data_IF_355389989256
#
_entry.id   IF_355389989256
#
_cell.length_a   1.000
_cell.length_b   1.000
_cell.length_c   1.000
_cell.angle_alpha   90.00
_cell.angle_beta   90.00
_cell.angle_gamma   90.00
#
_symmetry.space_group_name_H-M   'P 1'
#
loop_
_entity.id
_entity.type
_entity.pdbx_description
1 polymer ?
#
# COMPACT_ATOMS: atom_id res chain seq x y z
N UNK A 1 -24.83 2.32 6.99
CA UNK A 1 -25.22 1.86 5.92
C UNK A 1 -24.83 1.42 5.14
N UNK A 2 -25.02 0.29 4.43
CA UNK A 2 -23.98 -0.84 3.75
C UNK A 2 -24.44 0.02 2.51
N UNK A 3 -23.15 0.26 1.59
CA UNK A 3 -23.02 0.72 0.36
C UNK A 3 -22.58 0.34 -0.41
N UNK A 4 -23.09 -0.25 -1.50
CA UNK A 4 -22.21 -1.41 -2.73
C UNK A 4 -21.51 0.08 -3.49
N UNK A 5 -20.01 -0.35 -3.18
CA UNK A 5 -19.08 0.50 -3.92
C UNK A 5 -18.72 0.69 -5.36
N UNK A 6 -18.34 1.84 -6.21
CA UNK A 6 -18.14 1.55 -7.46
C UNK A 6 -16.99 0.54 -8.00
N UNK A 7 -16.87 0.07 -8.34
CA UNK A 7 -15.84 -0.90 -9.56
C UNK A 7 -15.43 -0.49 -10.83
N UNK A 8 -14.13 -0.01 -11.01
CA UNK A 8 -13.39 0.61 -9.78
C UNK A 8 -13.50 1.27 -8.86
N UNK A 9 -13.13 1.39 -7.76
CA UNK A 9 -13.34 1.67 -6.82
C UNK A 9 -12.92 3.08 -7.29
N UNK A 10 -11.51 3.72 -7.75
CA UNK A 10 -10.84 4.64 -8.17
C UNK A 10 -10.12 4.43 -9.03
N UNK A 11 -9.95 5.58 -10.12
CA UNK A 11 -8.97 5.41 -11.30
C UNK A 11 -7.88 7.09 -11.19
N UNK A 12 -6.86 7.31 -11.25
CA UNK A 12 -6.39 8.71 -11.18
C UNK A 12 -6.73 9.50 -12.76
N UNK A 13 -7.33 10.50 -12.38
CA UNK A 13 -7.97 11.09 -13.72
C UNK A 13 -6.34 11.84 -14.65
N UNK A 14 -5.65 11.90 -13.93
CA UNK A 14 -3.94 12.24 -14.73
C UNK A 14 -3.18 11.23 -15.12
N UNK A 15 -3.10 10.22 -14.60
CA UNK A 15 -1.77 9.41 -14.89
C UNK A 15 -2.47 8.04 -15.10
N UNK A 16 -3.42 7.97 -14.93
CA UNK A 16 -4.17 6.39 -14.81
C UNK A 16 -3.52 5.15 -14.30
N UNK A 17 -2.93 5.28 -13.45
CA UNK A 17 -1.56 4.81 -12.78
C UNK A 17 -2.27 4.34 -10.99
N UNK A 18 -2.86 4.47 -10.33
CA UNK A 18 -3.37 4.67 -9.12
C UNK A 18 -2.87 3.37 -8.59
N UNK A 19 -2.08 3.07 -7.80
CA UNK A 19 -1.47 2.13 -6.92
C UNK A 19 -1.23 2.09 -5.25
N UNK A 20 -0.60 1.36 -4.67
CA UNK A 20 -0.29 1.16 -3.39
C UNK A 20 -0.99 2.26 -2.49
N UNK A 21 -2.10 2.20 -2.22
CA UNK A 21 -3.19 2.69 -1.79
C UNK A 21 -2.92 2.55 -0.04
N UNK A 22 -3.08 3.66 0.46
CA UNK A 22 -2.75 3.91 2.10
C UNK A 22 -4.63 4.88 2.51
N UNK A 23 -4.75 4.01 3.38
CA UNK A 23 -6.99 4.78 3.56
C UNK A 23 -7.13 5.31 4.88
N UNK A 24 -6.97 6.68 4.97
CA UNK A 24 -7.45 7.14 6.62
C UNK A 24 -8.03 8.13 5.96
N UNK A 25 -9.15 8.22 7.62
CA UNK A 25 -9.81 9.31 7.73
C UNK A 25 -9.45 10.52 7.93
N UNK A 26 -9.63 11.92 7.50
CA UNK A 26 -9.36 13.33 7.40
C UNK A 26 -10.56 13.28 8.77
N UNK A 27 -9.95 13.47 9.83
CA UNK A 27 -10.40 14.48 10.67
C UNK A 27 -11.30 15.92 10.70
N UNK A 28 -10.64 16.96 10.00
CA UNK A 28 -10.81 18.14 9.59
C UNK A 28 -11.91 18.22 8.89
N UNK A 29 -12.04 17.45 7.50
CA UNK A 29 -13.03 17.61 6.61
C UNK A 29 -14.01 16.36 6.93
N UNK A 30 -14.00 15.36 7.59
CA UNK A 30 -14.87 14.08 7.96
C UNK A 30 -14.97 13.68 6.77
N UNK A 31 -14.56 13.33 6.05
CA UNK A 31 -14.08 12.58 4.66
C UNK A 31 -13.07 11.41 5.13
N UNK A 32 -13.29 10.25 4.19
CA UNK A 32 -12.41 9.35 3.66
C UNK A 32 -11.22 9.71 3.04
N UNK A 33 -10.05 9.25 3.12
CA UNK A 33 -8.60 9.70 2.24
C UNK A 33 -7.82 8.46 1.83
N UNK A 34 -7.82 8.67 0.48
CA UNK A 34 -6.63 6.71 -0.57
C UNK A 34 -5.73 8.05 -0.52
N UNK A 35 -4.06 8.30 -0.05
CA UNK A 35 -2.91 8.63 -0.07
C UNK A 35 -2.83 7.08 -1.40
N UNK A 36 -1.86 7.26 -2.69
CA UNK A 36 -1.50 6.03 -3.56
C UNK A 36 -0.29 6.88 -4.04
N UNK A 37 0.41 5.49 -4.76
CA UNK A 37 1.64 5.63 -5.70
C UNK A 37 1.13 6.31 -7.01
N UNK A 38 1.36 7.46 -7.77
CA UNK A 38 0.66 8.02 -8.70
C UNK A 38 1.62 7.58 -9.95
N UNK A 39 1.21 6.04 -10.64
CA UNK A 39 2.12 5.60 -11.48
C UNK A 39 1.58 6.58 -12.93
N UNK A 40 2.26 6.96 -13.70
CA UNK A 40 2.67 7.24 -15.28
C UNK A 40 2.42 6.24 -15.91
N UNK A 41 1.27 6.39 -16.27
CA UNK A 41 0.66 5.09 -17.12
C UNK A 41 0.61 5.75 -18.87
N UNK A 42 0.65 6.80 -18.75
CA UNK A 42 0.50 7.78 -19.95
C UNK A 42 2.68 7.54 -20.47
N UNK A 43 3.80 7.38 -19.56
CA UNK A 43 5.24 7.19 -20.28
C UNK A 43 5.16 6.32 -21.53
N UNK A 44 5.29 7.28 -22.57
CA UNK A 44 5.56 6.50 -24.23
C UNK A 44 6.76 5.63 -23.88
N UNK A 45 7.43 5.41 -23.07
CA UNK A 45 8.88 4.40 -22.82
C UNK A 45 8.25 2.92 -22.46
N UNK A 46 9.07 1.86 -23.03
CA UNK A 46 8.50 0.18 -22.23
C UNK A 46 8.90 0.01 -21.27
N UNK A 47 10.34 0.69 -20.55
CA UNK A 47 10.60 0.83 -19.10
C UNK A 47 9.94 0.96 -18.31
N UNK A 48 10.58 0.83 -17.20
CA UNK A 48 10.25 0.47 -16.04
C UNK A 48 10.14 2.08 -15.17
N UNK A 49 9.99 3.05 -16.32
CA UNK A 49 10.12 4.78 -15.87
C UNK A 49 8.29 5.05 -15.68
N UNK A 50 7.65 4.40 -16.22
CA UNK A 50 6.23 4.46 -15.32
C UNK A 50 5.71 4.59 -13.67
N UNK A 51 6.91 3.71 -13.44
CA UNK A 51 6.87 3.42 -11.92
C UNK A 51 7.28 4.82 -11.28
N UNK A 52 8.35 5.22 -11.81
CA UNK A 52 9.69 6.40 -11.49
C UNK A 52 9.12 7.84 -11.68
N UNK A 53 9.22 8.91 -11.01
CA UNK A 53 9.10 10.02 -11.26
C UNK A 53 7.66 10.05 -10.88
N UNK A 54 7.21 9.45 -10.05
CA UNK A 54 5.83 9.79 -8.97
C UNK A 54 5.80 10.07 -7.75
N UNK A 55 4.05 11.15 -8.50
CA UNK A 55 4.05 11.88 -7.07
C UNK A 55 3.15 10.58 -6.08
N UNK A 56 2.73 11.36 -4.80
CA UNK A 56 1.82 10.84 -3.64
C UNK A 56 0.74 11.52 -4.32
N UNK A 57 -0.59 10.68 -4.96
CA UNK A 57 -1.69 10.93 -4.97
C UNK A 57 -2.70 10.93 -4.11
N UNK A 58 -3.86 12.22 -4.42
CA UNK A 58 -4.74 12.32 -3.18
C UNK A 58 -6.55 11.49 -3.83
N UNK A 59 -7.02 10.78 -3.33
CA UNK A 59 -8.69 10.73 -3.76
C UNK A 59 -9.36 10.89 -2.13
N UNK A 60 -10.59 11.60 -1.81
CA UNK A 60 -11.26 11.58 -0.66
C UNK A 60 -12.64 11.35 -1.32
N UNK A 61 -13.66 10.74 -0.39
CA UNK A 61 -14.70 10.33 -0.12
C UNK A 61 -15.81 10.57 1.03
N UNK A 62 -16.84 11.62 0.84
CA UNK A 62 -17.82 12.06 1.51
C UNK A 62 -19.35 11.62 1.53
N UNK A 63 -19.32 9.92 1.08
CA UNK A 63 -20.46 9.54 0.88
C UNK A 63 -19.88 8.21 1.42
N UNK A 64 -19.39 7.04 2.26
CA UNK A 64 -19.00 6.25 2.80
C UNK A 64 -18.17 5.58 2.40
N UNK A 65 -17.02 5.97 1.40
CA UNK A 65 -16.44 5.02 0.22
C UNK A 65 -17.39 4.37 -0.88
N UNK A 66 -18.43 4.99 -1.27
CA UNK A 66 -19.59 4.71 -2.44
C UNK A 66 -19.17 5.46 -4.17
N UNK A 67 -18.18 6.57 -3.77
CA UNK A 67 -17.58 6.88 -5.06
C UNK A 67 -16.17 8.19 -4.23
N UNK A 68 -15.48 8.14 -5.44
CA UNK A 68 -14.07 8.94 -4.60
C UNK A 68 -13.59 9.95 -5.86
N UNK A 69 -13.27 11.35 -4.88
CA UNK A 69 -13.00 12.23 -6.13
C UNK A 69 -11.28 12.46 -5.73
N UNK A 70 -10.46 12.56 -6.88
CA UNK A 70 -9.37 13.34 -7.02
C UNK A 70 -9.48 14.68 -6.38
N UNK A 71 -8.28 14.50 -5.65
CA UNK A 71 -7.47 16.29 -5.10
C UNK A 71 -6.83 16.36 -5.19
N UNK A 72 -5.87 15.89 -5.98
CA UNK A 72 -4.57 16.10 -6.41
C UNK A 72 -3.01 15.08 -5.74
N UNK A 73 -2.40 16.02 -5.38
CA UNK A 73 -0.93 15.44 -4.73
C UNK A 73 -0.55 16.11 -3.63
N UNK A 74 0.24 15.12 -2.72
CA UNK A 74 0.04 15.53 -1.39
C UNK A 74 1.37 16.64 -1.34
N UNK A 75 1.41 17.37 -0.77
CA UNK A 75 2.22 18.71 -1.07
C UNK A 75 3.07 18.69 0.14
N UNK A 76 4.46 19.38 -0.49
CA UNK A 76 5.47 19.50 1.05
C UNK A 76 6.80 18.26 0.62
N UNK A 77 6.70 17.07 -0.62
CA UNK A 77 7.36 16.01 -0.69
C UNK A 77 8.31 16.41 -1.33
N UNK A 78 9.45 17.00 -0.45
CA UNK A 78 10.47 18.01 -1.31
C UNK A 78 12.02 17.72 -0.62
N UNK A 79 11.70 16.05 -0.09
CA UNK A 79 13.36 15.89 0.34
C UNK A 79 14.41 16.35 -0.84
N UNK A 80 14.58 15.99 -1.70
CA UNK A 80 15.64 16.79 -2.62
C UNK A 80 15.19 17.22 -3.71
N UNK A 81 15.83 17.85 -4.60
CA UNK A 81 15.20 19.35 -5.63
C UNK A 81 15.27 18.82 -7.19
N UNK A 82 14.83 18.44 -7.64
CA UNK A 82 13.95 18.11 -9.03
C UNK A 82 13.06 17.36 -9.34
N UNK A 83 12.44 16.36 -10.16
CA UNK A 83 11.82 15.31 -10.33
C UNK A 83 12.17 14.15 -9.44
N UNK A 84 11.87 13.58 -8.28
CA UNK A 84 12.31 12.16 -8.00
C UNK A 84 10.61 11.25 -7.64
N UNK A 85 11.27 10.36 -7.26
CA UNK A 85 10.33 9.14 -7.23
C UNK A 85 9.66 8.90 -5.71
N UNK A 86 8.11 8.85 -5.34
CA UNK A 86 7.75 8.42 -4.16
C UNK A 86 6.90 7.10 -4.68
N UNK A 87 6.75 6.26 -3.55
CA UNK A 87 6.10 5.14 -3.83
C UNK A 87 5.32 5.09 -2.50
N UNK A 88 4.23 3.96 -2.68
CA UNK A 88 3.72 3.04 -1.18
C UNK A 88 3.55 3.71 -0.20
N UNK A 89 2.99 4.94 0.08
CA UNK A 89 2.58 5.66 1.47
C UNK A 89 1.86 4.92 2.46
N UNK A 90 2.13 5.03 3.73
CA UNK A 90 1.86 4.42 4.44
C UNK A 90 1.26 5.80 5.65
N UNK A 91 0.23 6.01 5.88
CA UNK A 91 -0.46 7.34 6.23
C UNK A 91 -1.34 6.80 8.02
N UNK A 92 -0.90 7.04 8.80
CA UNK A 92 -1.48 6.73 10.65
C UNK A 92 -1.77 7.88 10.97
N UNK A 93 -2.74 8.27 12.33
CA UNK A 93 -2.80 9.48 12.82
C UNK A 93 -2.10 8.63 14.30
N UNK A 94 -1.73 9.79 14.80
CA UNK A 94 -1.29 9.92 16.47
C UNK A 94 -1.54 10.92 16.93
N UNK A 95 -2.36 10.87 17.89
CA UNK A 95 -2.17 12.09 19.32
C UNK A 95 -2.42 13.78 18.21
N UNK A 96 -3.38 13.59 17.07
CA UNK A 96 -3.79 14.56 16.05
C UNK A 96 -2.97 15.00 15.39
N UNK A 97 -1.70 14.04 15.04
CA UNK A 97 -0.33 14.56 14.04
C UNK A 97 -0.53 12.73 12.98
N UNK A 98 -0.93 13.49 11.64
CA UNK A 98 -0.16 12.34 11.03
C UNK A 98 0.47 12.15 10.20
N UNK A 99 1.25 11.12 9.98
CA UNK A 99 2.62 10.29 9.66
C UNK A 99 2.41 9.65 8.62
N UNK A 100 3.24 9.94 7.92
CA UNK A 100 3.76 9.55 6.29
C UNK A 100 5.26 9.37 6.34
N UNK A 101 4.84 7.53 5.88
CA UNK A 101 6.53 6.94 5.49
C UNK A 101 6.29 6.63 4.13
N UNK A 102 7.45 6.70 3.60
CA UNK A 102 7.08 6.93 2.22
C UNK A 102 8.35 6.62 1.28
N UNK A 103 8.28 5.37 0.68
CA UNK A 103 9.65 4.90 -0.57
C UNK A 103 9.65 6.06 -1.30
N UNK A 104 10.85 6.28 -1.24
CA UNK A 104 11.79 7.36 -2.22
C UNK A 104 13.16 6.89 -2.97
N UNK A 105 13.16 6.84 -3.96
CA UNK A 105 14.03 7.06 -5.07
C UNK A 105 14.47 8.50 -5.64
N UNK A 106 15.37 8.71 -5.50
CA UNK A 106 16.08 9.69 -6.20
C UNK A 106 15.95 10.00 -7.98
N UNK A 107 15.36 10.94 -8.38
CA UNK A 107 14.98 10.74 -10.24
C UNK A 107 14.00 10.27 -10.85
N UNK A 108 14.71 9.79 -11.92
CA UNK A 108 13.40 8.99 -12.39
C UNK A 108 14.29 7.59 -13.22
N UNK A 109 14.55 6.68 -12.50
CA UNK A 109 15.87 5.29 -12.85
C UNK A 109 15.12 4.91 -14.14
N UNK A 110 16.29 4.25 -14.70
CA UNK A 110 15.07 3.69 -16.11
C UNK A 110 16.11 2.01 -15.99
N UNK A 111 15.89 1.74 -14.30
CA UNK A 111 16.83 0.51 -13.89
C UNK A 111 16.25 0.27 -12.57
N UNK A 112 15.95 -1.07 -11.82
CA UNK A 112 15.53 -1.48 -10.71
C UNK A 112 16.96 -1.12 -9.62
N UNK A 113 18.29 -0.74 -10.15
CA UNK A 113 19.74 -1.06 -9.33
C UNK A 113 19.91 0.19 -8.92
N UNK A 114 18.87 1.33 -8.28
CA UNK A 114 19.30 2.43 -7.52
C UNK A 114 18.81 2.09 -6.09
N UNK A 115 19.78 2.90 -5.46
CA UNK A 115 19.32 2.96 -3.87
C UNK A 115 17.86 3.54 -3.52
N UNK A 116 17.41 3.27 -2.40
CA UNK A 116 15.66 3.75 -2.15
C UNK A 116 16.23 3.73 -0.84
N UNK A 117 15.16 5.01 0.29
CA UNK A 117 14.87 4.57 1.30
C UNK A 117 13.26 4.95 1.86
N UNK A 118 13.28 4.81 3.06
CA UNK A 118 11.78 5.21 3.38
C UNK A 118 12.05 6.70 4.32
N UNK A 119 11.57 7.64 4.01
CA UNK A 119 11.45 9.08 4.44
C UNK A 119 10.10 9.24 5.30
N UNK A 120 10.09 9.76 6.35
CA UNK A 120 9.23 9.99 7.06
C UNK A 120 8.75 11.45 7.02
N UNK A 121 7.44 12.02 6.92
CA UNK A 121 7.36 13.17 7.08
C UNK A 121 5.59 13.52 7.84
N UNK A 122 5.79 14.54 8.45
CA UNK A 122 3.99 14.45 9.10
C UNK A 122 3.40 15.70 8.71
N UNK A 123 2.51 15.96 9.26
CA UNK A 123 1.35 17.04 8.95
C UNK A 123 0.06 16.94 9.63
N UNK A 124 -0.43 18.10 9.77
CA UNK A 124 -1.48 18.57 10.81
C UNK A 124 -3.21 18.19 10.08
N UNK A 125 -2.96 18.43 8.71
CA UNK A 125 -4.28 18.29 7.90
C UNK A 125 -4.09 17.64 6.20
N UNK A 126 -3.52 16.50 6.31
CA UNK A 126 -3.32 15.45 5.63
C UNK A 126 -3.30 16.40 4.18
N UNK A 127 -3.07 17.53 3.79
CA UNK A 127 -2.16 18.44 2.36
C UNK A 127 -1.09 18.49 2.43
N UNK A 128 -0.61 19.33 3.77
CA UNK A 128 1.17 20.06 3.92
C UNK A 128 1.97 19.04 4.24
N UNK A 129 2.68 18.37 3.97
CA UNK A 129 4.04 17.34 4.70
C UNK A 129 5.02 18.03 4.81
N UNK A 130 5.55 17.80 6.05
CA UNK A 130 6.61 18.25 6.60
C UNK A 130 8.07 17.36 6.76
N UNK A 131 8.88 17.08 5.97
CA UNK A 131 9.53 16.23 5.95
C UNK A 131 10.58 16.13 7.70
N UNK A 132 10.73 15.30 8.32
CA UNK A 132 11.33 14.94 9.65
C UNK A 132 12.67 13.74 9.46
N UNK A 133 12.98 12.88 8.88
CA UNK A 133 13.65 11.56 8.65
C UNK A 133 14.05 11.49 7.78
N UNK A 134 15.14 10.87 6.75
CA UNK A 134 15.53 9.78 5.91
C UNK A 134 15.55 8.08 7.42
N UNK A 135 14.68 7.17 7.02
CA UNK A 135 15.13 6.51 8.38
C UNK A 135 16.47 5.96 8.05
N UNK A 136 17.11 4.99 9.26
CA UNK A 136 17.87 4.65 9.14
C UNK A 136 18.00 2.96 9.32
N UNK A 137 17.58 2.04 8.16
CA UNK A 137 17.03 0.54 8.09
C UNK A 137 18.10 -0.49 7.90
N UNK A 138 17.66 -1.41 7.45
CA UNK A 138 18.55 -2.88 7.34
C UNK A 138 19.59 -2.89 6.25
N UNK A 139 19.05 -1.77 5.01
CA UNK A 139 19.78 -1.48 3.89
C UNK A 139 19.59 -0.39 3.17
N UNK A 140 20.46 -0.15 1.75
CA UNK A 140 20.03 0.85 1.07
C UNK A 140 19.14 0.94 0.11
N UNK A 141 18.52 -0.40 0.36
CA UNK A 141 17.32 -0.94 -0.61
C UNK A 141 16.40 -1.13 -0.26
N UNK A 142 15.36 -0.25 0.53
CA UNK A 142 13.90 -0.26 1.52
C UNK A 142 12.93 0.09 1.21
N UNK A 143 11.62 -0.30 0.92
CA UNK A 143 10.51 0.22 0.32
C UNK A 143 9.68 -0.51 1.40
N UNK A 144 8.00 0.06 1.06
CA UNK A 144 6.77 -0.63 1.53
C UNK A 144 6.41 -0.68 3.21
N UNK A 145 7.02 0.65 3.92
CA UNK A 145 6.34 0.53 5.45
C UNK A 145 5.23 0.34 5.77
N UNK A 146 4.70 -0.31 6.69
CA UNK A 146 3.38 -0.50 7.57
C UNK A 146 4.12 -0.60 8.95
N UNK A 147 3.30 0.59 9.87
CA UNK A 147 3.51 0.74 11.14
C UNK A 147 2.23 0.70 11.50
N UNK A 148 2.11 -0.02 12.39
CA UNK A 148 1.32 -0.85 13.56
C UNK A 148 1.90 -0.44 15.02
N UNK A 149 0.92 -0.41 15.82
CA UNK A 149 1.25 0.13 17.52
C UNK A 149 0.62 -1.26 18.23
N UNK A 150 1.65 -1.82 18.70
CA UNK A 150 1.25 -3.03 19.65
C UNK A 150 0.86 -2.87 20.77
N UNK A 151 0.30 -4.52 21.44
CA UNK A 151 -0.72 -4.27 23.16
C UNK A 151 0.16 -3.62 24.10
N UNK A 152 1.41 -3.53 23.83
CA UNK A 152 2.72 -2.80 24.69
C UNK A 152 2.51 -1.40 24.89
N UNK A 153 2.50 -0.47 23.78
CA UNK A 153 2.40 0.36 22.97
C UNK A 153 3.54 1.00 22.49
N UNK A 154 4.32 -0.29 22.17
CA UNK A 154 5.74 0.04 21.49
C UNK A 154 5.14 0.50 19.69
N UNK A 155 5.88 1.00 19.18
CA UNK A 155 5.43 1.21 17.12
C UNK A 155 6.55 -0.01 16.60
N UNK A 156 5.80 -0.57 16.00
CA UNK A 156 6.56 -1.46 15.16
C UNK A 156 6.06 -1.25 13.46
N UNK A 157 7.50 -1.43 12.47
CA UNK A 157 7.17 -1.38 11.63
C UNK A 157 7.29 -2.48 10.73
N UNK A 158 7.55 -3.12 9.48
CA UNK A 158 7.00 -3.77 8.58
C UNK A 158 7.80 -3.04 7.50
N UNK A 159 9.06 -3.54 6.46
CA UNK A 159 8.85 -2.91 5.32
C UNK A 159 9.89 -4.22 4.48
N UNK A 160 10.05 -4.17 3.37
CA UNK A 160 10.79 -5.01 2.56
C UNK A 160 11.94 -4.48 2.04
N UNK A 161 13.10 -5.17 2.90
CA UNK A 161 14.37 -5.49 2.57
C UNK A 161 14.85 -6.21 0.79
N UNK A 162 15.00 -5.26 -0.07
CA UNK A 162 15.39 -5.59 -1.36
C UNK A 162 16.85 -6.56 -2.16
N UNK A 163 17.21 -5.99 -0.74
CA UNK A 163 19.06 -6.36 -1.17
C UNK A 163 19.01 -8.03 -0.38
N UNK A 164 18.25 -8.23 1.12
CA UNK A 164 17.81 -9.37 1.46
C UNK A 164 16.83 -10.27 1.35
N UNK A 165 16.74 -10.69 0.11
CA UNK A 165 15.76 -11.63 -0.45
C UNK A 165 14.69 -11.23 -0.54
N UNK A 166 14.52 -9.42 -0.90
CA UNK A 166 12.55 -8.99 -1.04
C UNK A 166 11.62 -9.81 0.45
N UNK A 167 12.53 -9.38 1.51
CA UNK A 167 11.93 -10.16 2.61
C UNK A 167 11.47 -9.19 3.63
N UNK A 168 10.24 -8.99 4.58
CA UNK A 168 9.56 -8.33 5.44
C UNK A 168 10.89 -7.94 6.65
N UNK A 169 11.43 -6.98 6.89
CA UNK A 169 12.15 -6.43 7.84
C UNK A 169 11.23 -5.85 8.87
N UNK A 170 12.14 -5.61 10.42
CA UNK A 170 11.21 -4.86 11.02
C UNK A 170 12.10 -3.93 11.60
N UNK A 171 11.55 -2.75 12.26
CA UNK A 171 11.86 -1.91 12.76
C UNK A 171 10.92 -1.33 14.21
N UNK A 172 11.72 -0.78 14.97
CA UNK A 172 10.53 -0.46 16.64
C UNK A 172 11.01 0.94 17.27
N UNK A 173 9.64 1.29 17.17
CA UNK A 173 10.17 3.31 17.97
C UNK A 173 8.83 3.40 19.21
N UNK A 174 9.51 4.48 19.61
CA UNK A 174 8.10 4.87 21.13
C UNK A 174 7.88 6.22 21.09
N UNK A 175 7.78 6.70 19.64
CA UNK A 175 7.99 8.01 19.36
C UNK A 175 7.54 8.23 17.99
N UNK A 176 7.40 6.99 16.95
CA UNK A 176 7.39 7.78 15.80
C UNK A 176 8.27 8.35 15.01
N UNK A 177 9.26 8.99 15.72
CA UNK A 177 10.31 9.35 14.77
C UNK A 177 11.88 9.01 14.80
N UNK A 178 12.48 8.14 15.69
CA UNK A 178 12.91 7.12 16.08
C UNK A 178 13.29 5.95 15.77
N UNK A 179 13.55 5.85 15.27
CA UNK A 179 13.36 4.14 14.39
C UNK A 179 14.41 3.36 15.08
N UNK A 180 14.49 1.79 15.37
CA UNK A 180 16.08 1.13 15.60
C UNK A 180 15.25 -0.25 15.16
N UNK A 181 15.75 -0.57 13.69
CA UNK A 181 15.70 -1.76 12.76
C UNK A 181 16.02 -2.71 13.61
N UNK A 182 15.38 -4.10 13.77
CA UNK A 182 15.16 -5.35 13.94
C UNK A 182 15.43 -6.67 12.61
N UNK A 183 15.05 -7.30 12.75
CA UNK A 183 15.35 -8.91 12.09
C UNK A 183 14.94 -9.13 10.81
N UNK A 184 14.42 -9.56 10.19
CA UNK A 184 13.72 -10.20 8.85
C UNK A 184 12.75 -11.37 9.37
N UNK A 185 11.41 -10.85 9.16
CA UNK A 185 10.06 -12.40 9.61
C UNK A 185 9.72 -12.88 8.91
N UNK A 186 9.15 -12.18 7.69
CA UNK A 186 8.67 -12.95 6.70
C UNK A 186 9.60 -13.33 5.89
N UNK A 187 10.39 -14.89 6.06
CA UNK A 187 11.15 -15.10 4.81
C UNK A 187 10.89 -16.46 4.03
N UNK A 188 9.85 -16.72 3.75
CA UNK A 188 9.14 -18.25 3.51
C UNK A 188 9.23 -18.01 1.85
N UNK A 189 8.88 -16.41 1.71
CA UNK A 189 9.18 -16.12 0.01
C UNK A 189 9.21 -14.94 -0.25
N UNK A 190 10.09 -14.20 -1.44
CA UNK A 190 9.92 -13.17 -1.99
C UNK A 190 8.47 -12.27 -1.99
N UNK A 191 7.99 -10.60 -1.56
CA UNK A 191 7.27 -10.64 -1.52
C UNK A 191 7.14 -8.84 -1.37
N UNK A 192 6.61 -7.65 -1.63
CA UNK A 192 6.36 -6.73 -1.05
C UNK A 192 5.24 -6.19 -0.35
N UNK A 193 4.75 -4.85 0.29
CA UNK A 193 4.25 -4.54 0.34
C UNK A 193 3.57 -5.16 1.66
N UNK A 194 4.36 -5.68 2.71
CA UNK A 194 3.39 -5.94 3.97
C UNK A 194 2.62 -4.90 4.57
N UNK A 195 1.50 -5.58 5.07
CA UNK A 195 0.46 -4.46 5.91
C UNK A 195 0.05 -5.12 6.62
N UNK A 196 -0.20 -5.12 8.09
CA UNK A 196 -0.28 -5.26 9.46
C UNK A 196 -2.03 -4.88 10.34
N UNK A 197 -2.82 -5.51 10.46
CA UNK A 197 -3.31 -5.52 11.11
C UNK A 197 -3.96 -6.33 12.53
N UNK A 198 -5.04 -5.55 12.87
CA UNK A 198 -5.74 -6.61 14.16
C UNK A 198 -7.14 -6.92 14.00
N UNK A 199 -7.51 -7.93 13.82
CA UNK A 199 -8.53 -8.19 13.76
C UNK A 199 -9.10 -9.83 13.86
N UNK A 200 -10.26 -9.64 14.88
CA UNK A 200 -11.39 -11.13 15.52
C UNK A 200 -9.53 -11.83 16.46
N UNK A 201 -9.13 -11.01 17.51
CA UNK A 201 -8.01 -10.98 18.30
C UNK A 201 -6.77 -11.97 17.95
N UNK A 202 -6.85 -11.42 16.82
CA UNK A 202 -5.45 -11.69 16.37
C UNK A 202 -4.84 -10.57 15.55
N UNK A 203 -3.13 -10.71 15.34
CA UNK A 203 -2.46 -9.99 13.89
C UNK A 203 -2.87 -10.62 12.89
N UNK A 204 -2.84 -9.66 12.12
CA UNK A 204 -2.84 -10.57 10.73
C UNK A 204 -1.92 -9.50 9.57
N UNK A 205 -1.03 -10.60 8.61
CA UNK A 205 -0.10 -9.25 7.77
C UNK A 205 -0.29 -10.10 6.10
N UNK A 206 -0.93 -9.08 5.73
CA UNK A 206 -1.10 -9.38 4.42
C UNK A 206 0.37 -8.83 3.69
N UNK A 207 0.92 -9.63 2.53
CA UNK A 207 1.89 -9.16 1.44
C UNK A 207 1.91 -9.10 -0.08
N UNK A 208 1.99 -8.34 -0.82
CA UNK A 208 2.03 -8.93 -2.24
C UNK A 208 2.93 -9.65 -2.66
N UNK A 209 2.78 -11.12 -3.11
CA UNK A 209 3.60 -12.20 -3.75
C UNK A 209 3.38 -12.11 -4.95
N UNK A 210 3.30 -11.02 -5.56
CA UNK A 210 3.02 -10.95 -7.44
C UNK A 210 2.34 -12.02 -7.88
N UNK A 211 1.41 -13.07 -7.13
CA UNK A 211 0.75 -13.95 -7.54
C UNK A 211 -0.71 -13.63 -6.81
N UNK A 212 -0.83 -12.65 -5.92
CA UNK A 212 -1.87 -12.55 -5.29
C UNK A 212 -1.14 -12.32 -3.67
N UNK A 213 -2.37 -12.00 -2.72
CA UNK A 213 -2.27 -11.84 -1.53
C UNK A 213 -1.33 -13.06 -0.33
N UNK A 214 -0.05 -12.77 -0.10
CA UNK A 214 0.08 -13.99 1.47
C UNK A 214 -0.57 -13.28 2.21
N UNK A 215 -0.81 -14.50 3.24
CA UNK A 215 -1.32 -14.07 4.24
C UNK A 215 -0.96 -14.92 5.61
N UNK A 216 -0.62 -14.11 6.45
CA UNK A 216 0.22 -14.72 7.74
C UNK A 216 -1.35 -14.06 8.84
N UNK A 217 -0.90 -14.94 9.64
CA UNK A 217 -1.54 -14.88 11.21
C UNK A 217 -0.48 -15.11 12.81
N UNK A 218 -0.54 -14.39 13.41
CA UNK A 218 0.04 -14.68 14.74
C UNK A 218 -0.96 -13.69 16.03
N UNK A 219 -0.62 -14.58 16.96
CA UNK A 219 -0.83 -14.10 18.61
C UNK A 219 -0.38 -12.96 19.18
N UNK A 220 1.43 -12.92 18.71
CA UNK A 220 2.04 -11.67 19.81
C UNK A 220 2.29 -10.92 18.55
N UNK A 221 2.31 -10.86 16.92
CA UNK A 221 2.86 -9.85 15.76
C UNK A 221 4.51 -10.14 16.01
N UNK A 222 4.89 -11.16 16.53
CA UNK A 222 6.32 -11.56 16.17
C UNK A 222 6.36 -12.74 15.41
N UNK A 223 5.61 -13.83 16.09
CA UNK A 223 5.39 -15.60 14.96
C UNK A 223 4.36 -15.52 14.39
N UNK A 224 5.03 -16.16 12.63
CA UNK A 224 3.74 -15.93 11.96
C UNK A 224 3.48 -17.04 11.31
N UNK A 225 2.29 -17.36 11.14
CA UNK A 225 2.14 -18.59 10.40
C UNK A 225 1.33 -18.29 9.55
N UNK A 226 2.02 -18.75 7.90
CA UNK A 226 1.37 -18.83 6.71
C UNK A 226 0.11 -19.16 6.56
N UNK A 227 -0.63 -18.66 6.29
CA UNK A 227 -2.33 -19.21 5.78
C UNK A 227 -2.56 -19.02 4.34
N UNK A 228 -3.78 -19.27 4.07
CA UNK A 228 -4.29 -19.13 2.67
C UNK A 228 -3.96 -18.02 1.73
N UNK A 229 -3.63 -17.78 0.84
CA UNK A 229 -3.60 -16.63 -0.19
C UNK A 229 -5.20 -15.74 -0.25
N UNK A 230 -5.03 -14.60 -0.67
CA UNK A 230 -6.16 -13.68 -0.50
C UNK A 230 -6.06 -13.42 -2.37
N UNK A 231 -7.04 -12.56 -3.07
CA UNK A 231 -6.85 -11.79 -3.99
C UNK A 231 -5.65 -12.83 -5.21
N UNK A 232 -5.45 -14.14 -5.60
CA UNK A 232 -4.64 -15.23 -6.44
C UNK A 232 -5.62 -14.80 -7.62
N UNK A 233 -7.16 -15.24 -7.38
CA UNK A 233 -7.98 -15.47 -8.11
C UNK A 233 -8.59 -14.62 -9.09
N UNK A 234 -8.72 -13.87 -10.71
CA UNK A 234 -9.62 -12.85 -10.98
C UNK A 234 -11.44 -13.08 -10.02
N UNK A 235 -11.10 -11.69 -10.04
CA UNK A 235 -12.47 -11.28 -10.15
C UNK A 235 -13.67 -10.78 -11.10
N UNK A 236 -14.82 -10.49 -11.01
CA UNK A 236 -15.53 -10.39 -12.29
C UNK A 236 -15.83 -9.16 -12.31
N UNK A 237 -15.85 -7.97 -11.03
CA UNK A 237 -15.84 -6.57 -10.92
C UNK A 237 -15.35 -5.82 -12.36
N UNK A 238 -15.69 -5.01 -12.86
CA UNK A 238 -15.29 -4.60 -13.72
C UNK A 238 -13.82 -3.95 -13.27
N UNK A 239 -12.50 -3.73 -14.30
CA UNK A 239 -11.22 -3.74 -13.79
C UNK A 239 -10.46 -4.69 -12.52
N UNK A 240 -11.16 -5.41 -12.03
CA UNK A 240 -10.32 -6.41 -11.29
C UNK A 240 -11.06 -8.11 -12.14
N UNK A 241 -10.53 -7.98 -13.23
CA UNK A 241 -10.25 -9.46 -13.42
C UNK A 241 -8.98 -10.05 -13.81
N UNK A 242 -8.05 -9.60 -13.29
CA UNK A 242 -6.19 -9.75 -12.57
C UNK A 242 -6.06 -10.11 -11.14
N UNK A 243 -5.53 -11.03 -11.08
CA UNK A 243 -4.55 -10.78 -9.20
C UNK A 243 -4.72 -9.66 -8.94
N UNK A 244 -5.18 -9.42 -7.28
CA UNK A 244 -4.75 -8.22 -6.21
C UNK A 244 -3.35 -7.89 -5.97
N UNK A 245 -3.09 -6.65 -6.15
CA UNK A 245 -1.55 -6.63 -5.94
C UNK A 245 -1.50 -5.74 -4.63
N UNK A 246 -0.41 -4.73 -3.81
CA UNK A 246 -0.44 -4.53 -3.08
C UNK A 246 -1.55 -3.02 -2.38
N UNK A 247 -1.84 -4.22 -1.06
CA UNK A 247 -3.18 -3.52 0.14
C UNK A 247 -3.39 -2.52 1.25
N UNK A 248 -3.90 -1.78 1.39
CA UNK A 248 -4.13 -1.81 3.18
C UNK A 248 -5.15 -1.75 3.69
N UNK A 249 -5.03 -2.67 4.57
CA UNK A 249 -6.65 -2.81 5.47
C UNK A 249 -6.84 -1.83 6.41
N UNK A 250 -8.69 -1.58 6.29
CA UNK A 250 -9.10 -0.72 7.22
C UNK A 250 -9.67 -1.46 7.81
N UNK A 251 -9.46 -1.51 9.23
CA UNK A 251 -10.86 -2.38 10.02
C UNK A 251 -11.48 -1.36 10.89
N UNK A 252 -12.67 -1.33 10.93
CA UNK A 252 -13.62 -0.62 11.43
C UNK A 252 -15.11 -1.20 11.86
N UNK A 253 -15.65 -1.25 12.70
CA UNK A 253 -16.71 -1.75 13.26
C UNK A 253 -16.91 -3.24 13.12
N UNK A 254 -15.53 -3.34 13.44
CA UNK A 254 -15.64 -5.35 13.37
C UNK A 254 -16.00 -5.69 12.09
N UNK A 255 -15.56 -4.84 10.97
CA UNK A 255 -15.26 -5.71 9.53
C UNK A 255 -13.75 -4.95 8.97
N UNK A 256 -13.30 -5.72 8.44
CA UNK A 256 -11.82 -5.41 8.23
C UNK A 256 -12.13 -5.43 5.97
N UNK A 257 -11.83 -4.12 5.82
CA UNK A 257 -11.78 -4.09 4.27
C UNK A 257 -10.19 -3.94 3.32
N UNK A 258 -10.37 -4.77 2.75
CA UNK A 258 -8.91 -4.42 2.02
C UNK A 258 -8.82 -3.75 0.68
N UNK A 259 -8.27 -2.59 1.06
CA UNK A 259 -8.05 -2.03 -0.52
C UNK A 259 -7.05 -2.00 -1.22
N UNK A 260 -6.86 -2.71 -2.60
CA UNK A 260 -5.52 -2.93 -2.93
C UNK A 260 -5.64 -2.91 -4.77
N UNK A 261 -4.98 -2.75 -5.31
CA UNK A 261 -4.95 -2.36 -6.72
C UNK A 261 -4.86 -3.74 -7.84
N UNK A 262 -4.80 -3.25 -8.76
CA UNK A 262 -4.87 -4.44 -10.11
C UNK A 262 -4.71 -3.32 -11.54
N UNK A 263 -3.66 -4.51 -12.33
CA UNK A 263 -3.35 -3.94 -13.69
C UNK A 263 -4.80 -4.77 -14.66
N UNK A 264 -5.54 -4.33 -14.53
CA UNK A 264 -6.57 -4.89 -15.57
C UNK A 264 -6.36 -5.79 -16.51
N UNK A 265 -5.14 -5.41 -17.22
CA UNK A 265 -5.26 -5.77 -18.89
C UNK A 265 -3.93 -7.07 -18.74
N UNK A 266 -3.49 -7.10 -17.53
CA UNK A 266 -2.17 -7.72 -17.89
C UNK A 266 -2.35 -9.31 -17.55
N UNK A 267 -2.13 -10.34 -18.36
CA UNK A 267 -2.61 -11.32 -17.97
C UNK A 267 -1.26 -12.28 -16.54
N UNK A 268 -1.71 -13.06 -16.32
CA UNK A 268 -0.84 -13.84 -15.97
C UNK A 268 0.46 -14.37 -16.24
N UNK A 269 0.24 -15.05 -17.79
CA UNK A 269 1.43 -15.21 -18.66
C UNK A 269 1.91 -14.03 -18.62
N UNK A 270 1.84 -12.93 -19.13
CA UNK A 270 2.52 -11.49 -19.47
C UNK A 270 2.95 -11.14 -18.34
N UNK A 271 2.58 -11.20 -17.17
CA UNK A 271 3.20 -11.09 -15.82
C UNK A 271 4.60 -11.83 -15.60
N UNK A 272 4.92 -12.87 -16.33
CA UNK A 272 5.93 -14.12 -16.12
C UNK A 272 6.83 -13.76 -17.23
N UNK A 273 6.32 -12.88 -18.03
CA UNK A 273 7.44 -13.29 -19.41
C UNK A 273 8.23 -11.76 -19.47
N UNK A 274 9.27 -12.10 -19.39
CA UNK A 274 10.80 -11.06 -19.13
C UNK A 274 10.76 -9.98 -20.60
N UNK A 275 10.13 -10.82 -21.93
CA UNK A 275 10.07 -9.61 -22.84
C UNK A 275 8.87 -9.25 -23.04
N UNK A 276 7.74 -8.96 -22.06
CA UNK A 276 6.18 -8.44 -22.36
C UNK A 276 6.72 -7.15 -22.83
N UNK A 277 6.44 -6.25 -23.48
CA UNK A 277 6.41 -5.11 -24.01
C UNK A 277 4.70 -4.41 -23.00
N UNK A 278 5.00 -3.79 -22.26
CA UNK A 278 4.33 -3.01 -21.40
C UNK A 278 3.78 -1.39 -22.38
N UNK A 279 2.78 -1.66 -22.60
CA UNK A 279 1.83 -0.35 -23.68
C UNK A 279 1.44 0.31 -22.57
N UNK A 280 0.72 1.62 -22.80
CA UNK A 280 -0.19 1.98 -21.67
C UNK A 280 -1.49 1.22 -21.13
N UNK A 281 -2.20 0.11 -21.69
CA UNK A 281 -3.48 -0.10 -21.72
C UNK A 281 -2.59 -1.49 -20.15
N UNK A 282 -1.55 -1.93 -20.39
CA UNK A 282 -0.76 -2.97 -19.11
C UNK A 282 -0.18 -2.28 -17.77
N UNK A 283 0.35 -0.43 -18.71
CA UNK A 283 0.60 0.39 -17.40
C UNK A 283 -0.16 0.60 -16.12
N UNK A 284 -1.64 1.01 -16.85
CA UNK A 284 -2.96 1.16 -15.78
C UNK A 284 -3.02 0.42 -14.94
N UNK A 285 -3.35 1.05 -13.85
CA UNK A 285 -3.88 0.62 -12.76
C UNK A 285 -5.01 1.33 -11.96
N UNK A 286 -5.97 0.35 -11.01
CA UNK A 286 -6.71 1.18 -10.51
C UNK A 286 -6.98 0.44 -9.24
N UNK A 287 -7.79 1.20 -8.43
CA UNK A 287 -7.66 0.85 -6.83
C UNK A 287 -9.52 0.11 -6.32
N UNK A 288 -9.38 -1.13 -5.81
CA UNK A 288 -10.31 -2.15 -5.87
C UNK A 288 -10.50 -1.80 -4.38
N UNK A 289 -11.44 -2.36 -4.00
CA UNK A 289 -12.12 -2.56 -2.45
C UNK A 289 -12.45 -4.29 -1.89
N UNK A 290 -12.45 -4.90 -1.47
CA UNK A 290 -13.03 -5.85 -0.85
C UNK A 290 -13.15 -6.04 0.84
N UNK A 291 -14.45 -7.10 0.95
CA UNK A 291 -14.28 -7.01 2.87
C UNK A 291 -13.79 -8.48 2.98
N UNK A 292 -13.08 -8.50 3.80
CA UNK A 292 -11.97 -9.21 4.34
C UNK A 292 -12.77 -10.22 5.56
N UNK A 293 -13.21 -11.46 5.60
CA UNK A 293 -14.28 -12.25 6.47
C UNK A 293 -13.42 -13.30 7.31
N UNK A 294 -13.32 -13.20 8.59
CA UNK A 294 -12.75 -14.77 9.37
C UNK A 294 -13.93 -15.66 9.38
N UNK A 295 -13.40 -16.70 8.74
CA UNK A 295 -14.57 -17.91 9.11
C UNK A 295 -13.33 -19.01 9.08
N UNK A 296 -14.11 -19.86 10.44
CA UNK A 296 -12.99 -21.04 10.77
C UNK A 296 -11.53 -21.25 10.81
N UNK A 297 -11.16 -19.46 11.01
CA UNK A 297 -9.47 -19.79 11.90
C UNK A 297 -8.80 -19.03 10.48
N UNK A 298 -9.17 -18.48 9.18
CA UNK A 298 -8.71 -18.29 8.14
C UNK A 298 -9.30 -16.72 7.82
N UNK A 299 -8.65 -15.98 6.93
CA UNK A 299 -9.05 -14.90 6.43
C UNK A 299 -10.15 -14.92 5.25
N UNK A 300 -11.33 -14.94 4.63
CA UNK A 300 -11.60 -15.04 3.59
C UNK A 300 -12.29 -13.98 2.81
N UNK A 301 -11.40 -13.45 1.09
CA UNK A 301 -11.75 -12.74 0.71
C UNK A 301 -12.60 -12.78 -0.96
N UNK A 302 -14.25 -12.11 -0.64
CA UNK A 302 -14.80 -12.44 -2.00
C UNK A 302 -14.64 -11.01 -2.58
N UNK A 303 -14.03 -11.01 -3.53
CA UNK A 303 -14.20 -9.45 -4.74
C UNK A 303 -15.21 -9.27 -5.17
N UNK A 304 -16.00 -10.30 -5.06
CA UNK A 304 -17.12 -10.02 -6.15
C UNK A 304 -18.21 -9.32 -5.38
N UNK A 305 -18.55 -10.08 -4.22
CA UNK A 305 -19.43 -8.94 -3.58
C UNK A 305 -19.06 -8.06 -2.34
N UNK A 306 -19.00 -6.93 -2.63
CA UNK A 306 -18.51 -5.76 -1.59
C UNK A 306 -20.03 -4.96 -1.05
N UNK A 307 -19.61 -4.49 0.35
CA UNK A 307 -20.83 -4.49 0.91
C UNK A 307 -19.96 -3.30 1.96
N UNK A 308 -19.81 -1.99 2.12
CA UNK A 308 -18.52 -1.07 2.95
C UNK A 308 -19.94 -0.29 3.58
N UNK A 309 -19.29 -0.14 4.54
CA UNK A 309 -19.87 0.44 6.25
C UNK A 309 -18.64 1.35 6.98
N UNK A 310 -18.27 2.15 5.56
CA UNK A 310 -17.12 3.65 6.31
C UNK A 310 -17.87 4.43 7.52
#
# INVERSE_FOLDING_TARGET
MKIIPEAPLFRDPIYDGAADPSIIWNSMEKTWWIFYTNRRAFSPKSGIEYVHGTDIGIASSDDGGKTWVYRGTANGLNYEKGRNTYWAPEVIEHEGTYHMYVSYVQGIPSSWEYPRAILHYTSLNLWDWKFESKLSLSSERVIDACVFRLKDGQWKMWYKDELHGSFSYTAYSRDLYNWTAGEAEITDCPHEGPNVFWFHEKYWLITDTWEGMGVYVSEDAHNWKRCKDILAEPGNRRDDGTIGNHGDVLVINDKAYIFYFTHPEVSAEQRKDPDFCWEYRHKRSSIQVAELVFENGELICDRNHVELEL
#
